data_IF_324730840623
#
_entry.id   IF_324730840623
#
_cell.length_a   1.000
_cell.length_b   1.000
_cell.length_c   1.000
_cell.angle_alpha   90.00
_cell.angle_beta   90.00
_cell.angle_gamma   90.00
#
_symmetry.space_group_name_H-M   'P 1'
#
loop_
_entity.id
_entity.type
_entity.pdbx_description
1 polymer ?
#
# COMPACT_ATOMS: atom_id res chain seq x y z
N UNK A 1 3.35 0.27 2.63
CA UNK A 1 4.41 -1.18 2.25
C UNK A 1 3.65 -2.25 2.86
N UNK A 2 3.52 -3.23 3.34
CA UNK A 2 3.24 -4.82 2.99
C UNK A 2 2.33 -4.99 2.32
N UNK A 3 1.19 -4.57 1.48
CA UNK A 3 0.38 -4.71 0.42
C UNK A 3 0.97 -4.47 -0.31
N UNK A 4 1.87 -3.73 -1.21
CA UNK A 4 2.84 -3.32 -1.85
C UNK A 4 4.32 -5.03 -2.14
N UNK A 5 4.52 -5.24 -0.46
CA UNK A 5 4.94 -6.13 -0.64
C UNK A 5 4.71 -7.93 -1.00
N UNK A 6 3.40 -7.81 -0.27
CA UNK A 6 2.56 -8.96 -0.92
C UNK A 6 2.51 -9.19 -2.30
N UNK A 7 1.99 -8.07 -3.20
CA UNK A 7 2.47 -7.79 -4.55
C UNK A 7 3.41 -8.26 -5.32
N UNK A 8 4.58 -7.83 -4.83
CA UNK A 8 5.61 -8.17 -5.39
C UNK A 8 6.83 -9.60 -5.06
N UNK A 9 6.16 -9.93 -3.92
CA UNK A 9 6.18 -11.73 -3.87
C UNK A 9 5.61 -12.13 -4.50
N UNK A 10 4.24 -12.22 -5.14
CA UNK A 10 3.69 -12.51 -5.88
C UNK A 10 4.36 -12.84 -7.30
N UNK A 11 4.57 -11.71 -7.62
CA UNK A 11 5.03 -11.63 -9.32
C UNK A 11 6.79 -12.02 -9.13
N UNK A 12 7.41 -12.46 -8.06
CA UNK A 12 8.59 -13.20 -8.00
C UNK A 12 8.37 -14.78 -7.96
N UNK A 13 7.08 -15.17 -7.35
CA UNK A 13 6.66 -16.79 -7.24
C UNK A 13 6.43 -17.03 -8.37
N UNK A 14 5.84 -16.17 -8.65
CA UNK A 14 5.03 -16.58 -10.03
C UNK A 14 5.69 -16.78 -11.30
N UNK A 15 6.60 -15.77 -11.57
CA UNK A 15 7.49 -15.68 -12.23
C UNK A 15 8.44 -17.51 -12.19
N UNK A 16 8.52 -17.78 -11.58
CA UNK A 16 9.68 -18.81 -10.76
C UNK A 16 8.68 -20.30 -10.23
N UNK A 17 8.01 -21.00 -10.76
CA UNK A 17 6.91 -21.29 -10.00
C UNK A 17 7.44 -22.83 -9.28
N UNK A 18 8.29 -22.91 -9.91
CA UNK A 18 9.55 -24.43 -9.19
C UNK A 18 10.38 -23.74 -7.95
N UNK A 19 10.41 -22.95 -7.59
CA UNK A 19 10.68 -22.35 -5.89
C UNK A 19 10.55 -23.33 -5.60
N UNK A 20 11.15 -23.76 -4.21
CA UNK A 20 11.11 -24.64 -3.05
C UNK A 20 10.92 -23.69 -2.03
N UNK A 21 10.37 -24.45 -0.93
CA UNK A 21 9.48 -23.62 0.10
C UNK A 21 10.55 -22.67 0.88
N UNK A 22 11.44 -23.23 0.68
CA UNK A 22 12.87 -22.66 1.55
C UNK A 22 13.11 -21.18 0.87
N UNK A 23 12.99 -21.68 -0.34
CA UNK A 23 13.74 -20.43 -1.79
C UNK A 23 12.40 -19.07 -1.25
N UNK A 24 10.82 -19.61 -1.18
CA UNK A 24 10.32 -18.65 -1.18
C UNK A 24 10.32 -18.08 0.05
N UNK A 25 10.57 -18.82 1.41
CA UNK A 25 10.80 -17.73 2.89
C UNK A 25 11.89 -16.61 2.52
N UNK A 26 12.89 -17.74 1.95
CA UNK A 26 13.53 -16.38 1.36
C UNK A 26 13.62 -15.10 0.89
N UNK A 27 12.86 -15.23 -0.08
CA UNK A 27 12.64 -14.00 -0.90
C UNK A 27 11.23 -13.02 0.11
N UNK A 28 10.54 -13.69 0.79
CA UNK A 28 9.51 -12.76 1.98
C UNK A 28 10.88 -12.43 2.71
N UNK A 29 11.73 -13.05 3.09
CA UNK A 29 12.49 -12.21 4.67
C UNK A 29 13.31 -10.95 3.64
N UNK A 30 13.93 -10.94 2.50
CA UNK A 30 14.59 -10.16 1.85
C UNK A 30 13.33 -9.10 1.48
N UNK A 31 12.16 -9.32 0.85
CA UNK A 31 11.07 -7.77 0.58
C UNK A 31 10.86 -7.41 1.89
N UNK A 32 10.62 -8.09 3.35
CA UNK A 32 10.29 -7.87 4.41
C UNK A 32 11.31 -6.81 4.73
N UNK A 33 12.30 -6.62 4.54
CA UNK A 33 13.65 -5.64 4.48
C UNK A 33 13.90 -4.59 3.78
N UNK A 34 13.23 -4.83 2.72
CA UNK A 34 12.96 -3.34 1.90
C UNK A 34 11.89 -2.38 2.09
N UNK A 35 10.64 -3.46 2.24
CA UNK A 35 9.76 -2.78 2.75
C UNK A 35 9.10 -2.17 4.33
N UNK A 36 9.65 -3.04 4.82
CA UNK A 36 9.60 -2.72 6.65
C UNK A 36 10.45 -2.85 7.18
N UNK A 37 11.56 -2.16 7.18
CA UNK A 37 13.18 -2.13 7.74
C UNK A 37 13.28 -1.61 9.27
N UNK A 38 12.11 -1.37 9.21
CA UNK A 38 11.92 -1.03 11.02
C UNK A 38 11.68 -2.50 11.84
N UNK A 39 10.80 -3.24 10.84
CA UNK A 39 10.07 -4.77 11.72
C UNK A 39 11.29 -5.47 11.59
N UNK A 40 12.05 -5.66 13.07
CA UNK A 40 13.06 -6.45 13.14
C UNK A 40 12.36 -7.89 13.58
N UNK A 41 12.60 -8.11 12.66
CA UNK A 41 12.08 -9.83 13.25
C UNK A 41 12.91 -10.61 13.72
N UNK A 42 13.76 -11.08 14.98
CA UNK A 42 14.64 -11.84 14.92
C UNK A 42 14.68 -13.31 14.80
N UNK A 43 15.42 -13.80 14.70
CA UNK A 43 15.92 -15.07 14.23
C UNK A 43 15.29 -15.92 15.92
N UNK A 44 14.82 -16.75 15.16
CA UNK A 44 13.69 -17.66 16.61
C UNK A 44 12.54 -16.94 16.64
N UNK A 45 11.74 -16.21 16.34
CA UNK A 45 10.05 -15.99 16.32
C UNK A 45 9.37 -17.33 15.44
N UNK A 46 8.87 -17.74 15.67
CA UNK A 46 8.12 -18.99 15.18
C UNK A 46 7.58 -18.35 14.14
N UNK A 47 7.56 -19.07 13.03
CA UNK A 47 6.51 -18.59 11.48
C UNK A 47 7.04 -17.14 11.07
N UNK A 48 7.35 -16.40 11.42
CA UNK A 48 7.72 -15.23 11.14
C UNK A 48 9.61 -14.81 10.57
N UNK A 49 10.59 -15.27 11.86
CA UNK A 49 11.89 -14.92 11.83
C UNK A 49 12.43 -16.06 10.82
N UNK A 50 11.83 -16.88 10.34
CA UNK A 50 12.52 -17.73 9.31
C UNK A 50 11.46 -17.62 7.24
N UNK A 51 10.84 -16.53 7.77
CA UNK A 51 10.20 -16.33 6.43
C UNK A 51 8.76 -16.49 5.92
N UNK A 52 7.98 -17.31 6.61
CA UNK A 52 7.40 -17.93 6.65
C UNK A 52 6.00 -17.19 6.55
N UNK A 53 6.10 -16.17 7.00
CA UNK A 53 4.74 -15.37 7.54
C UNK A 53 3.98 -14.93 6.04
N UNK A 54 4.24 -15.29 4.94
CA UNK A 54 3.51 -15.28 3.82
C UNK A 54 2.57 -16.32 3.23
N UNK A 55 2.65 -17.24 4.18
CA UNK A 55 1.78 -18.30 4.63
C UNK A 55 0.36 -18.32 4.67
N UNK A 56 0.16 -16.97 5.91
CA UNK A 56 -1.21 -16.69 6.65
C UNK A 56 -1.82 -15.88 5.58
N UNK A 57 -1.07 -15.22 4.37
CA UNK A 57 -2.18 -14.36 3.24
C UNK A 57 -2.95 -15.10 2.71
N UNK A 58 -4.07 -15.34 2.95
CA UNK A 58 -4.60 -15.89 2.65
C UNK A 58 -5.01 -15.51 1.05
N UNK A 59 -4.99 -14.40 0.58
CA UNK A 59 -5.01 -13.78 -0.61
C UNK A 59 -3.75 -14.44 -1.93
N UNK A 60 -2.80 -14.64 -1.16
CA UNK A 60 -1.64 -15.22 -2.39
C UNK A 60 -2.21 -16.79 -2.63
N UNK A 61 -3.24 -17.28 -2.22
CA UNK A 61 -3.66 -18.43 -2.71
C UNK A 61 -5.06 -18.56 -3.52
N UNK A 62 -5.97 -17.32 -2.83
CA UNK A 62 -7.02 -17.60 -3.40
C UNK A 62 -7.67 -16.61 -4.69
N UNK A 63 -6.90 -15.42 -4.22
CA UNK A 63 -7.26 -14.19 -5.18
C UNK A 63 -5.85 -13.63 -5.62
N UNK A 64 -4.71 -14.39 -6.29
CA UNK A 64 -3.35 -13.76 -6.72
C UNK A 64 -3.70 -12.52 -7.36
N UNK A 65 -2.45 -11.53 -7.35
CA UNK A 65 -2.50 -9.91 -7.39
C UNK A 65 -3.67 -9.55 -6.97
N UNK A 66 -5.03 -9.26 -6.16
CA UNK A 66 -5.87 -8.92 -5.77
C UNK A 66 -5.39 -7.91 -4.82
N UNK A 67 -4.41 -8.13 -3.94
CA UNK A 67 -4.12 -7.62 -2.82
C UNK A 67 -3.55 -6.04 -2.43
N UNK A 68 -3.07 -5.91 -4.49
CA UNK A 68 -2.25 -4.28 -4.78
C UNK A 68 -3.61 -3.25 -4.29
N UNK A 69 -4.80 -3.65 -5.17
CA UNK A 69 -6.22 -2.86 -4.93
C UNK A 69 -5.78 -2.27 -3.49
N UNK A 70 -6.21 -2.57 -2.14
CA UNK A 70 -5.89 -2.32 -1.51
C UNK A 70 -5.32 -1.20 -0.80
N UNK A 71 -3.80 -1.04 -1.75
CA UNK A 71 -2.49 0.00 -1.59
C UNK A 71 -3.32 1.41 -2.78
N UNK A 72 -3.67 0.92 -3.65
CA UNK A 72 -4.45 1.59 -4.78
C UNK A 72 -5.63 2.91 -3.57
N UNK A 73 -6.17 1.74 -3.15
CA UNK A 73 -7.29 2.27 -2.60
C UNK A 73 -7.36 3.12 -1.14
N UNK A 74 -6.08 3.07 -0.83
CA UNK A 74 -5.20 3.72 0.60
C UNK A 74 -4.55 4.86 -0.07
N UNK A 75 -4.06 4.85 -1.18
CA UNK A 75 -3.29 6.00 -1.93
C UNK A 75 -4.45 6.58 -2.50
N UNK A 76 -5.80 6.51 -3.22
CA UNK A 76 -6.67 7.44 -3.03
C UNK A 76 -7.36 7.78 -1.90
N UNK A 77 -6.97 7.66 -0.77
CA UNK A 77 -7.66 7.81 0.77
C UNK A 77 -7.06 8.74 1.28
N UNK A 78 -5.61 8.84 0.68
CA UNK A 78 -4.72 9.84 1.45
C UNK A 78 -4.67 10.85 0.37
N UNK A 79 -4.72 10.82 -1.59
CA UNK A 79 -5.56 12.02 -1.99
C UNK A 79 -6.16 13.27 -1.38
N UNK A 80 -7.43 12.63 -0.72
CA UNK A 80 -8.57 12.81 -0.17
C UNK A 80 -8.52 13.83 0.97
N UNK A 81 -7.57 12.44 1.90
CA UNK A 81 -7.15 13.24 3.15
C UNK A 81 -6.24 14.67 2.80
N UNK A 82 -5.28 14.96 2.11
CA UNK A 82 -4.40 16.45 1.56
C UNK A 82 -5.28 16.93 1.06
N UNK A 83 -6.09 16.70 0.31
CA UNK A 83 -6.97 17.99 -0.22
C UNK A 83 -7.85 18.35 1.16
N UNK A 84 -8.55 17.44 2.30
CA UNK A 84 -8.88 18.17 3.22
C UNK A 84 -8.02 18.93 3.91
N UNK A 85 -6.80 18.53 4.24
CA UNK A 85 -5.78 19.57 4.53
C UNK A 85 -5.72 21.01 4.27
N UNK A 86 -6.34 21.32 3.02
CA UNK A 86 -5.94 22.33 2.23
C UNK A 86 -7.41 22.62 1.94
N UNK A 87 -8.75 22.72 1.85
CA UNK A 87 -9.56 23.13 1.60
C UNK A 87 -10.70 22.23 1.79
N UNK A 88 -11.19 22.14 2.70
CA UNK A 88 -12.21 20.90 2.91
C UNK A 88 -13.50 21.16 2.32
N UNK A 89 -14.02 22.11 1.79
CA UNK A 89 -15.53 21.84 0.61
C UNK A 89 -14.70 21.43 -0.90
N UNK A 90 -14.13 22.11 -1.15
CA UNK A 90 -13.14 21.47 -2.23
C UNK A 90 -13.16 19.94 -2.31
N UNK A 91 -12.58 19.69 -1.28
CA UNK A 91 -12.13 18.28 -0.80
C UNK A 91 -13.28 17.11 -1.11
N UNK A 92 -14.43 17.72 -0.13
CA UNK A 92 -15.87 16.84 -0.81
C UNK A 92 -16.17 17.50 -1.62
N UNK A 93 -16.13 18.16 -2.51
CA UNK A 93 -16.60 18.25 -4.29
C UNK A 93 -15.68 17.09 -5.00
N UNK A 94 -14.57 16.96 -4.61
CA UNK A 94 -13.66 15.96 -5.38
C UNK A 94 -14.18 14.75 -4.67
N UNK A 95 -13.96 14.39 -3.59
CA UNK A 95 -15.00 13.02 -2.92
C UNK A 95 -16.19 12.49 -3.64
N UNK A 96 -17.55 13.33 -3.77
CA UNK A 96 -18.61 13.60 -4.20
C UNK A 96 -18.53 12.80 -6.05
N UNK A 97 -17.75 13.79 -6.64
CA UNK A 97 -17.33 13.52 -7.92
C UNK A 97 -16.94 11.62 -7.95
N UNK A 98 -16.36 11.30 -7.42
CA UNK A 98 -16.02 10.21 -6.95
C UNK A 98 -16.63 9.38 -6.58
N UNK A 99 -17.43 8.90 -6.14
CA UNK A 99 -18.79 8.65 -5.12
C UNK A 99 -19.81 7.83 -6.20
N UNK A 100 -20.03 9.23 -6.86
CA UNK A 100 -21.29 9.48 -7.51
C UNK A 100 -21.15 8.23 -8.96
N UNK A 101 -19.47 8.54 -9.72
CA UNK A 101 -19.49 7.32 -10.48
C UNK A 101 -18.97 6.00 -10.20
N UNK A 102 -18.78 5.69 -9.21
CA UNK A 102 -18.74 4.37 -8.71
C UNK A 102 -19.47 3.02 -9.56
N UNK A 103 -18.87 2.58 -10.14
CA UNK A 103 -18.79 1.36 -11.04
C UNK A 103 -19.19 1.43 -12.77
N UNK A 104 -19.37 2.88 -12.90
CA UNK A 104 -19.67 3.37 -14.27
C UNK A 104 -18.81 3.39 -14.93
N UNK A 105 -17.37 3.31 -14.76
CA UNK A 105 -16.03 3.48 -15.49
C UNK A 105 -14.93 2.77 -14.94
N UNK A 106 -14.10 2.14 -15.25
CA UNK A 106 -12.74 1.98 -15.09
C UNK A 106 -11.87 2.66 -13.92
N UNK A 107 -11.20 2.71 -12.93
CA UNK A 107 -10.52 3.00 -12.23
C UNK A 107 -9.84 4.07 -12.59
N UNK A 108 -9.43 4.25 -13.64
CA UNK A 108 -8.18 5.36 -13.84
C UNK A 108 -8.95 6.54 -14.56
N UNK A 109 -9.96 6.09 -15.21
CA UNK A 109 -10.85 7.42 -15.60
C UNK A 109 -11.70 7.82 -14.62
N UNK A 110 -11.83 6.95 -13.47
CA UNK A 110 -12.86 7.36 -12.35
C UNK A 110 -12.18 8.34 -11.59
N UNK A 111 -10.50 8.23 -11.20
CA UNK A 111 -9.68 9.01 -10.88
C UNK A 111 -9.90 10.48 -11.60
N UNK A 112 -9.44 10.23 -13.21
CA UNK A 112 -9.45 11.76 -13.93
C UNK A 112 -10.95 12.57 -13.74
N UNK A 113 -11.59 11.91 -13.78
CA UNK A 113 -13.08 12.60 -13.45
C UNK A 113 -13.39 12.90 -12.37
N UNK A 114 -12.58 12.10 -10.90
CA UNK A 114 -12.65 13.61 -10.18
C UNK A 114 -11.89 14.25 -9.42
N UNK A 115 -10.54 14.30 -10.30
CA UNK A 115 -9.64 15.67 -10.48
C UNK A 115 -8.84 14.75 -9.89
N UNK A 116 -8.53 13.57 -9.43
CA UNK A 116 -7.07 12.90 -8.49
C UNK A 116 -5.85 12.46 -9.92
N UNK A 117 -4.83 12.51 -8.71
CA UNK A 117 -3.45 11.50 -9.82
C UNK A 117 -3.92 10.58 -9.83
N UNK A 118 -3.10 9.58 -10.74
CA UNK A 118 -2.88 8.64 -11.01
C UNK A 118 -2.19 7.56 -9.64
N UNK A 119 -2.71 6.53 -9.09
CA UNK A 119 -1.32 5.89 -8.04
C UNK A 119 -0.58 5.43 -8.44
N UNK A 120 -0.54 5.11 -9.77
CA UNK A 120 0.47 4.50 -10.66
C UNK A 120 1.45 5.10 -11.02
N UNK A 121 1.37 6.66 -10.81
CA UNK A 121 2.35 7.65 -11.25
C UNK A 121 3.64 7.94 -9.81
N UNK A 122 4.81 7.97 -9.78
CA UNK A 122 5.66 8.79 -8.84
C UNK A 122 5.30 10.39 -8.16
N UNK A 123 4.75 10.83 -8.74
CA UNK A 123 4.73 12.13 -8.98
C UNK A 123 2.89 11.96 -7.58
N UNK A 124 2.23 11.09 -7.80
CA UNK A 124 1.10 11.31 -6.55
C UNK A 124 1.88 10.36 -5.82
N UNK A 125 2.10 9.57 -5.55
CA UNK A 125 2.75 8.72 -4.30
C UNK A 125 3.62 9.54 -3.54
N UNK A 126 4.39 10.62 -4.13
CA UNK A 126 5.24 11.70 -3.82
C UNK A 126 4.61 12.93 -2.78
N UNK A 127 3.57 12.97 -3.65
CA UNK A 127 3.13 14.24 -3.17
C UNK A 127 2.15 13.54 -2.13
N UNK A 128 1.31 12.91 -1.68
CA UNK A 128 0.86 12.27 -0.49
C UNK A 128 1.57 11.72 0.58
N UNK A 129 3.00 11.24 0.14
CA UNK A 129 4.35 11.58 1.44
C UNK A 129 4.74 12.68 2.02
N UNK A 130 4.84 13.47 1.11
CA UNK A 130 5.56 15.00 1.13
C UNK A 130 4.36 15.41 2.51
N UNK A 131 3.01 15.37 2.15
CA UNK A 131 2.04 16.09 2.51
C UNK A 131 1.86 15.09 3.94
N UNK A 132 1.73 13.69 4.48
CA UNK A 132 1.98 13.05 5.24
C UNK A 132 2.98 13.26 6.57
N UNK A 133 4.45 13.58 5.60
CA UNK A 133 5.29 13.66 6.23
C UNK A 133 5.56 14.88 7.04
N UNK A 134 5.04 15.92 6.34
CA UNK A 134 4.93 17.52 6.76
C UNK A 134 3.55 17.55 7.96
N UNK A 135 2.54 16.37 8.02
CA UNK A 135 1.71 17.02 9.02
C UNK A 135 1.98 15.36 10.12
N UNK A 136 2.92 14.76 9.97
CA UNK A 136 3.44 14.24 11.10
C UNK A 136 4.06 15.13 12.11
N UNK A 137 5.56 16.00 11.13
CA UNK A 137 6.17 16.72 11.50
C UNK A 137 5.60 17.75 12.25
N UNK A 138 4.60 18.06 11.94
CA UNK A 138 3.98 19.59 13.09
C UNK A 138 3.37 18.79 13.93
N UNK A 139 3.31 17.93 14.24
CA UNK A 139 3.12 17.22 15.96
C UNK A 139 3.81 17.44 17.07
N UNK A 140 3.45 17.96 17.96
CA UNK A 140 4.26 17.82 18.96
C UNK A 140 4.10 16.63 19.88
N UNK A 141 5.19 16.15 19.83
CA UNK A 141 5.23 14.27 21.09
C UNK A 141 5.58 15.03 22.11
N UNK A 142 6.34 15.92 22.40
CA UNK A 142 6.81 15.75 24.15
C UNK A 142 5.32 15.48 25.03
N UNK A 143 5.68 14.50 25.74
CA UNK A 143 4.61 13.91 26.65
C UNK A 143 4.09 13.26 26.70
N UNK A 144 4.14 12.40 25.39
CA UNK A 144 3.82 11.41 24.66
C UNK A 144 4.57 9.44 25.21
N UNK A 145 6.00 9.76 26.08
CA UNK A 145 6.79 9.03 26.30
C UNK A 145 6.03 8.33 28.03
#
# INVERSE_FOLDING_TARGET
>A
PYGTMVDHFQHVVYEKPDMTPAERHAVWKELLGVYMPWMKLGDGIPFYGDGEGWQRQLHIYVNPFYYIDYCLAQTVSLQFWALLQKDKDNAWQHYMAYTKQGGSCVFTKLLENAGLESPFGEACLRGVCETAKAWLDSYDLTGLA
#
